data_IF_609141409585
#
_entry.id   IF_609141409585
#
_cell.length_a   1.000
_cell.length_b   1.000
_cell.length_c   1.000
_cell.angle_alpha   90.00
_cell.angle_beta   90.00
_cell.angle_gamma   90.00
#
_symmetry.space_group_name_H-M   'P 1'
#
loop_
_entity.id
_entity.type
_entity.pdbx_description
1 polymer ?
#
# COMPACT_ATOMS: atom_id res chain seq x y z
N UNK A 1 14.72 1.67 -15.17
CA UNK A 1 14.91 0.13 -15.24
C UNK A 1 13.93 -1.15 -14.70
N UNK A 2 12.69 -0.68 -13.71
CA UNK A 2 12.09 -1.23 -12.88
C UNK A 2 10.43 -1.67 -13.83
N UNK A 3 10.04 -2.42 -14.07
CA UNK A 3 8.77 -2.57 -14.71
C UNK A 3 7.51 -3.54 -13.98
N UNK A 4 6.48 -2.83 -13.45
CA UNK A 4 5.53 -3.91 -12.83
C UNK A 4 4.34 -4.17 -14.05
N UNK A 5 3.87 -5.51 -13.70
CA UNK A 5 3.00 -6.31 -14.54
C UNK A 5 1.81 -6.94 -13.69
N UNK A 6 0.88 -7.32 -14.26
CA UNK A 6 -0.67 -8.11 -13.48
C UNK A 6 -0.37 -7.66 -11.85
N UNK A 7 -0.45 -8.25 -11.04
CA UNK A 7 -1.03 -8.01 -9.29
C UNK A 7 -0.22 -6.66 -8.61
N UNK A 8 1.08 -6.73 -9.44
CA UNK A 8 1.83 -5.37 -8.73
C UNK A 8 1.69 -4.39 -9.66
N UNK A 9 0.84 -4.50 -10.58
CA UNK A 9 0.56 -3.45 -11.62
C UNK A 9 -0.59 -2.83 -11.61
N UNK A 10 -1.15 -1.10 -11.63
CA UNK A 10 -2.40 -1.00 -12.10
C UNK A 10 -2.68 -0.44 -13.43
N UNK A 11 -3.11 -1.38 -14.32
CA UNK A 11 -3.08 -1.13 -15.46
C UNK A 11 -4.32 -0.52 -16.39
N UNK A 12 -5.37 -0.41 -15.16
CA UNK A 12 -6.43 0.32 -14.85
C UNK A 12 -7.78 -0.19 -16.13
N UNK A 13 -7.77 -1.78 -16.07
CA UNK A 13 -8.61 -2.60 -16.60
C UNK A 13 -9.61 -3.19 -16.54
N UNK A 14 -9.49 -3.37 -14.88
CA UNK A 14 -10.22 -4.06 -14.24
C UNK A 14 -10.87 -3.55 -13.28
N UNK A 15 -11.25 -2.22 -13.19
CA UNK A 15 -12.19 -0.87 -12.78
C UNK A 15 -12.19 -1.14 -11.19
N UNK A 16 -13.29 -1.32 -10.58
CA UNK A 16 -13.02 -1.32 -9.37
C UNK A 16 -13.14 -2.67 -8.25
N UNK A 17 -13.00 -3.39 -9.18
CA UNK A 17 -12.92 -5.02 -8.84
C UNK A 17 -12.72 -6.05 -9.82
N UNK A 18 -11.41 -6.82 -9.40
CA UNK A 18 -11.36 -7.39 -10.53
C UNK A 18 -11.92 -8.85 -10.89
N UNK A 19 -13.08 -9.79 -11.85
CA UNK A 19 -13.37 -10.53 -12.29
C UNK A 19 -12.69 -11.46 -12.09
N UNK A 20 -13.33 -12.68 -11.60
CA UNK A 20 -13.00 -13.67 -11.43
C UNK A 20 -12.00 -14.12 -12.72
N UNK A 21 -10.44 -15.20 -12.64
CA UNK A 21 -10.14 -15.15 -13.94
C UNK A 21 -8.81 -14.34 -14.56
N UNK A 22 -9.56 -13.12 -14.56
CA UNK A 22 -9.53 -11.55 -15.02
C UNK A 22 -7.41 -11.73 -14.81
N UNK A 23 -7.03 -11.70 -13.78
CA UNK A 23 -6.02 -11.99 -13.04
C UNK A 23 -5.17 -12.61 -14.02
N UNK A 24 -5.38 -13.67 -14.40
CA UNK A 24 -4.22 -14.63 -15.12
C UNK A 24 -4.38 -14.62 -16.76
N UNK A 25 -5.16 -14.35 -16.87
CA UNK A 25 -5.48 -13.22 -18.38
C UNK A 25 -4.49 -11.91 -18.39
N UNK A 26 -4.76 -10.74 -17.18
CA UNK A 26 -3.63 -9.79 -17.25
C UNK A 26 -2.23 -10.07 -17.27
N UNK A 27 -1.86 -10.77 -16.29
CA UNK A 27 -0.69 -11.78 -16.48
C UNK A 27 0.09 -12.07 -17.88
N UNK A 28 -0.76 -12.88 -18.53
CA UNK A 28 -0.43 -13.49 -19.52
C UNK A 28 -0.33 -12.51 -20.36
N UNK A 29 -1.34 -11.36 -20.82
CA UNK A 29 -1.11 -10.40 -21.80
C UNK A 29 -0.29 -9.19 -21.60
N UNK A 30 -0.11 -8.65 -20.06
CA UNK A 30 0.24 -7.52 -19.92
C UNK A 30 2.30 -8.32 -19.59
N UNK A 31 2.46 -9.09 -19.17
CA UNK A 31 3.44 -9.89 -19.01
C UNK A 31 4.10 -10.02 -20.52
N UNK A 32 3.66 -10.95 -21.70
CA UNK A 32 4.30 -10.49 -22.69
C UNK A 32 4.20 -9.24 -23.74
N UNK A 33 3.32 -8.48 -23.51
CA UNK A 33 3.48 -6.77 -23.60
C UNK A 33 4.50 -6.22 -23.42
N UNK A 34 5.10 -6.21 -22.38
CA UNK A 34 6.28 -5.99 -21.41
C UNK A 34 7.73 -7.02 -21.85
N UNK A 35 7.38 -7.92 -22.25
CA UNK A 35 8.61 -8.51 -22.75
C UNK A 35 9.06 -8.11 -24.42
N UNK A 36 7.93 -8.39 -25.36
CA UNK A 36 7.84 -7.34 -26.40
C UNK A 36 8.80 -6.27 -26.65
N UNK A 37 8.10 -5.20 -25.43
CA UNK A 37 8.59 -4.01 -25.89
C UNK A 37 10.12 -3.86 -24.64
N UNK A 38 10.48 -4.75 -23.96
CA UNK A 38 11.63 -4.94 -23.19
C UNK A 38 13.00 -5.63 -24.53
N UNK A 39 12.29 -6.35 -25.29
CA UNK A 39 12.98 -7.04 -26.59
C UNK A 39 13.33 -5.61 -27.84
N UNK A 40 12.55 -4.97 -27.64
CA UNK A 40 12.63 -3.78 -28.68
C UNK A 40 13.43 -2.39 -28.21
N UNK A 41 13.29 -2.15 -26.98
CA UNK A 41 14.09 -1.40 -26.47
C UNK A 41 15.42 -1.54 -25.59
N UNK A 42 15.79 -2.76 -24.78
CA UNK A 42 16.69 -3.05 -24.35
C UNK A 42 18.00 -3.61 -25.18
N UNK A 43 19.02 -2.60 -25.11
CA UNK A 43 20.37 -3.23 -25.99
C UNK A 43 21.45 -4.39 -25.24
N UNK A 44 21.65 -5.74 -25.68
CA UNK A 44 22.94 -6.18 -25.01
C UNK A 44 24.22 -5.39 -24.45
N UNK A 45 24.64 -4.93 -23.32
CA UNK A 45 25.69 -4.99 -23.17
C UNK A 45 25.61 -3.32 -23.06
N UNK A 46 24.62 -2.20 -23.09
CA UNK A 46 24.33 -1.03 -22.92
C UNK A 46 24.74 -0.73 -21.32
N UNK A 47 26.10 0.17 -22.22
CA UNK A 47 26.37 0.68 -20.48
C UNK A 47 25.17 1.26 -19.60
N UNK A 48 25.41 0.55 -18.13
CA UNK A 48 24.28 1.22 -17.50
C UNK A 48 24.58 2.58 -16.40
N UNK A 49 23.29 2.98 -16.14
CA UNK A 49 23.98 4.82 -15.52
C UNK A 49 24.78 4.52 -14.36
N UNK A 50 26.14 5.28 -14.01
CA UNK A 50 26.15 5.17 -12.46
C UNK A 50 24.96 5.74 -11.75
N UNK A 51 25.03 5.10 -10.28
CA UNK A 51 24.36 5.43 -9.25
C UNK A 51 25.28 6.55 -8.88
N UNK A 52 24.04 7.42 -7.99
CA UNK A 52 24.56 8.38 -7.44
C UNK A 52 25.39 7.87 -6.05
N UNK A 53 26.05 8.58 -5.38
CA UNK A 53 26.76 8.18 -4.21
C UNK A 53 26.42 7.53 -3.22
N UNK A 54 24.97 8.17 -2.59
CA UNK A 54 23.91 8.48 -1.86
C UNK A 54 22.64 7.54 -2.18
N UNK A 55 22.92 6.44 -3.42
CA UNK A 55 21.59 6.07 -3.67
C UNK A 55 21.05 4.83 -2.69
N UNK A 56 21.74 4.45 -1.52
CA UNK A 56 21.21 4.00 -0.80
C UNK A 56 20.79 4.20 0.80
N UNK A 57 21.62 5.59 0.56
CA UNK A 57 21.74 6.13 2.19
C UNK A 57 20.33 6.76 2.71
N UNK A 58 19.05 6.45 1.79
CA UNK A 58 17.53 6.68 2.73
C UNK A 58 17.22 5.37 2.83
N UNK A 59 17.56 4.13 2.30
CA UNK A 59 17.58 3.04 2.48
C UNK A 59 18.14 2.40 3.85
N UNK A 60 19.24 2.89 3.81
CA UNK A 60 20.08 2.35 5.39
C UNK A 60 19.86 3.18 6.38
N UNK A 61 19.41 4.49 6.13
CA UNK A 61 18.70 5.77 7.45
C UNK A 61 17.13 4.79 8.12
N UNK A 62 16.63 4.46 6.96
CA UNK A 62 15.07 3.94 7.61
C UNK A 62 15.37 2.55 8.03
N UNK A 63 16.10 1.97 7.65
CA UNK A 63 16.64 0.79 8.75
C UNK A 63 17.20 0.50 10.22
N UNK A 64 18.17 1.60 9.82
CA UNK A 64 18.92 2.24 11.04
C UNK A 64 18.15 2.94 12.66
N UNK A 65 17.32 3.90 11.50
CA UNK A 65 16.18 4.58 12.26
C UNK A 65 15.42 3.36 12.99
N UNK A 66 14.54 2.20 12.87
CA UNK A 66 14.02 1.28 12.99
C UNK A 66 14.28 0.26 13.83
N UNK A 67 15.57 -0.19 13.72
CA UNK A 67 16.79 -1.13 14.48
C UNK A 67 16.98 -0.55 15.47
N UNK A 68 17.38 0.82 15.94
CA UNK A 68 17.79 1.66 16.95
C UNK A 68 16.50 2.61 17.68
N UNK A 69 15.45 2.22 17.14
CA UNK A 69 14.23 2.23 17.67
C UNK A 69 13.50 2.24 19.54
N UNK A 70 13.75 2.79 20.39
CA UNK A 70 13.66 2.86 21.78
C UNK A 70 12.75 3.20 22.00
N UNK A 71 11.18 3.65 21.83
CA UNK A 71 9.79 3.61 22.16
C UNK A 71 9.11 3.20 22.82
N UNK A 72 7.92 3.59 23.62
CA UNK A 72 7.17 2.67 24.69
C UNK A 72 5.95 1.53 23.30
N UNK A 73 5.88 2.14 21.86
CA UNK A 73 5.01 1.26 21.68
C UNK A 73 5.67 -0.02 20.94
N UNK A 74 5.15 -1.61 21.40
CA UNK A 74 5.64 -2.17 20.33
C UNK A 74 5.22 -2.68 19.39
N UNK A 75 6.01 -2.97 18.30
CA UNK A 75 5.54 -3.68 16.81
C UNK A 75 4.13 -4.36 16.66
N UNK A 76 3.92 -4.89 17.49
CA UNK A 76 2.50 -6.15 17.36
C UNK A 76 1.33 -5.77 18.09
N UNK A 77 1.96 -4.64 18.64
CA UNK A 77 0.41 -3.81 19.03
C UNK A 77 -0.06 -2.92 18.23
N UNK A 78 0.81 -1.90 17.31
CA UNK A 78 0.21 -1.16 16.97
C UNK A 78 0.03 -1.94 15.62
N UNK A 79 0.30 -3.39 15.31
CA UNK A 79 0.33 -4.01 13.99
C UNK A 79 -1.35 -4.26 14.56
N UNK A 80 -1.65 -4.61 15.33
CA UNK A 80 -3.12 -5.48 15.93
C UNK A 80 -4.24 -4.03 15.65
N UNK A 81 -3.70 -2.92 16.18
CA UNK A 81 -4.22 -2.04 16.22
C UNK A 81 -5.19 -1.47 14.76
N UNK A 82 -3.71 -1.18 13.85
CA UNK A 82 -4.19 -0.80 12.46
C UNK A 82 -5.12 -2.07 12.10
N UNK A 83 -4.92 -3.42 11.67
CA UNK A 83 -5.68 -4.20 11.50
C UNK A 83 -7.10 -4.19 12.19
N UNK A 84 -7.26 -4.27 13.49
CA UNK A 84 -8.64 -3.66 13.90
C UNK A 84 -9.47 -2.58 13.50
N UNK A 85 -8.84 -1.36 13.34
CA UNK A 85 -9.27 -0.55 12.72
C UNK A 85 -9.67 -0.41 11.48
N UNK A 86 -9.08 -1.21 10.55
CA UNK A 86 -9.30 -1.51 9.03
C UNK A 86 -10.47 -2.49 9.37
N UNK A 87 -10.30 -3.81 9.78
CA UNK A 87 -11.34 -4.32 10.37
C UNK A 87 -12.56 -3.63 10.50
N UNK A 88 -12.76 -2.85 11.53
CA UNK A 88 -13.95 -2.69 11.81
C UNK A 88 -14.58 -1.13 11.18
N UNK A 89 -13.65 -0.07 10.67
CA UNK A 89 -14.04 1.11 9.92
C UNK A 89 -13.95 0.83 8.59
N UNK A 90 -13.19 0.02 7.70
CA UNK A 90 -13.31 -0.18 6.15
C UNK A 90 -13.33 -1.50 5.60
N UNK A 91 -14.06 -2.09 6.42
CA UNK A 91 -14.05 -3.41 6.45
C UNK A 91 -15.50 -3.43 4.51
N UNK A 92 -16.14 -4.89 4.40
CA UNK A 92 -17.00 -4.82 3.31
C UNK A 92 -18.13 -3.90 3.17
N UNK A 93 -19.01 -3.65 4.08
CA UNK A 93 -20.11 -2.50 4.28
C UNK A 93 -19.42 -0.97 4.82
N UNK A 94 -19.87 -0.38 4.54
CA UNK A 94 -19.14 1.33 4.60
C UNK A 94 -20.22 2.24 4.97
N UNK A 95 -19.87 3.24 5.85
CA UNK A 95 -20.89 4.33 6.24
C UNK A 95 -20.07 5.65 6.27
N UNK A 96 -20.53 6.74 6.36
CA UNK A 96 -19.28 8.17 6.39
C UNK A 96 -19.27 7.93 7.88
N UNK A 97 -20.17 7.92 9.18
CA UNK A 97 -19.77 7.93 10.51
C UNK A 97 -18.49 6.90 10.31
N UNK A 98 -18.44 6.10 10.56
CA UNK A 98 -17.04 4.67 10.60
C UNK A 98 -16.14 4.99 9.70
N UNK A 99 -16.05 5.13 8.53
CA UNK A 99 -14.97 5.67 7.97
C UNK A 99 -14.25 7.11 8.30
N UNK A 100 -15.26 7.92 8.42
CA UNK A 100 -14.65 9.40 9.42
C UNK A 100 -13.90 8.81 10.58
N UNK A 101 -14.91 8.19 11.21
CA UNK A 101 -13.91 7.50 12.56
C UNK A 101 -12.88 7.14 12.30
N UNK A 102 -12.91 5.85 11.68
CA UNK A 102 -11.66 5.17 11.24
C UNK A 102 -10.53 5.63 10.39
N UNK A 103 -10.64 7.22 9.86
CA UNK A 103 -9.66 7.69 9.55
C UNK A 103 -8.71 8.84 10.60
N UNK A 104 -9.68 8.85 11.73
CA UNK A 104 -9.12 9.33 12.73
C UNK A 104 -8.09 8.64 13.54
N UNK A 105 -8.98 7.49 13.86
CA UNK A 105 -8.32 6.32 14.82
C UNK A 105 -6.79 6.04 14.04
N UNK A 106 -6.56 5.95 12.89
CA UNK A 106 -5.70 5.43 12.24
C UNK A 106 -4.80 6.69 11.90
N UNK A 107 -4.96 7.54 11.84
CA UNK A 107 -4.13 8.91 12.52
C UNK A 107 -3.92 8.82 13.26
N UNK A 108 -4.21 8.10 14.34
CA UNK A 108 -3.87 7.96 15.72
C UNK A 108 -2.22 6.70 16.24
N UNK A 109 -3.10 5.80 15.26
CA UNK A 109 -1.94 4.93 14.93
C UNK A 109 -1.03 5.01 14.51
N UNK A 110 -1.05 6.12 13.53
CA UNK A 110 0.28 6.11 12.56
C UNK A 110 1.28 6.88 13.57
N UNK A 111 0.60 7.99 14.49
CA UNK A 111 1.45 8.76 15.37
C UNK A 111 2.16 7.79 16.34
N UNK A 112 1.98 6.66 16.75
CA UNK A 112 2.26 5.57 17.40
C UNK A 112 3.99 5.17 16.54
N UNK A 113 4.03 5.10 15.62
CA UNK A 113 5.22 4.34 14.70
C UNK A 113 6.44 5.83 15.50
N UNK A 114 5.99 6.71 15.45
CA UNK A 114 7.04 7.87 15.84
C UNK A 114 7.72 7.19 17.28
N UNK A 115 6.91 6.71 17.98
CA UNK A 115 7.24 6.06 19.19
C UNK A 115 7.67 4.04 19.44
N UNK A 116 8.17 3.82 18.39
CA UNK A 116 8.26 2.68 17.70
C UNK A 116 8.96 1.78 18.83
N UNK A 117 9.07 0.83 19.50
CA UNK A 117 9.98 0.13 19.93
C UNK A 117 10.57 -1.30 19.38
N UNK A 118 11.88 -1.53 19.31
CA UNK A 118 12.70 -2.89 18.64
C UNK A 118 13.52 -3.74 19.49
N UNK A 119 13.60 -4.71 20.29
CA UNK A 119 14.21 -5.33 20.95
C UNK A 119 15.50 -5.92 20.73
N UNK A 120 14.98 -6.69 19.20
CA UNK A 120 16.56 -7.32 18.65
C UNK A 120 16.95 -6.48 17.69
N UNK A 121 18.40 -6.17 17.71
CA UNK A 121 18.89 -4.96 17.14
C UNK A 121 20.13 -6.21 16.40
N UNK A 122 19.93 -7.27 16.16
CA UNK A 122 20.80 -7.83 15.29
C UNK A 122 20.44 -7.74 13.94
N UNK A 123 21.45 -7.88 12.99
CA UNK A 123 21.46 -8.54 11.58
C UNK A 123 20.75 -9.91 11.29
N UNK A 124 21.14 -10.46 11.96
CA UNK A 124 21.02 -12.21 11.73
C UNK A 124 19.14 -12.40 12.28
N UNK A 125 18.25 -13.11 11.22
CA UNK A 125 17.03 -13.53 11.26
C UNK A 125 16.37 -12.72 12.27
N UNK A 126 16.25 -11.37 12.40
CA UNK A 126 15.66 -10.88 12.79
C UNK A 126 14.31 -9.96 12.47
N UNK A 127 13.58 -10.94 12.78
CA UNK A 127 11.66 -10.80 12.54
C UNK A 127 11.14 -9.42 13.30
N UNK A 128 11.99 -9.04 14.22
CA UNK A 128 11.37 -7.95 14.96
C UNK A 128 11.24 -6.82 14.20
N UNK A 129 12.62 -6.77 13.44
CA UNK A 129 13.32 -5.47 12.42
C UNK A 129 12.43 -5.51 11.41
N UNK A 130 12.15 -6.89 11.16
CA UNK A 130 11.46 -6.90 9.15
C UNK A 130 10.33 -6.93 9.53
N UNK A 131 9.13 -7.34 10.89
CA UNK A 131 8.06 -7.25 11.10
C UNK A 131 7.88 -5.44 11.35
N UNK A 132 8.77 -4.60 12.20
CA UNK A 132 8.81 -3.20 11.71
C UNK A 132 8.55 -2.23 10.57
N UNK A 133 9.70 -2.77 9.67
CA UNK A 133 9.89 -2.02 8.50
C UNK A 133 8.73 -2.78 7.79
N UNK A 134 7.89 -4.29 8.06
CA UNK A 134 6.90 -4.24 6.97
C UNK A 134 5.46 -3.30 7.41
N UNK A 135 5.51 -3.00 8.83
CA UNK A 135 4.29 -2.62 9.64
C UNK A 135 4.27 -0.78 9.00
N UNK A 136 5.65 -0.01 8.66
CA UNK A 136 5.41 0.72 8.49
C UNK A 136 4.88 0.86 6.62
N UNK A 137 5.42 -0.22 5.68
CA UNK A 137 5.00 -0.31 4.46
C UNK A 137 3.39 -0.43 5.00
N UNK A 138 3.24 -1.23 5.72
CA UNK A 138 1.38 -1.48 5.72
C UNK A 138 0.86 -0.37 5.95
N UNK A 139 1.02 0.51 6.76
CA UNK A 139 0.28 1.53 7.87
C UNK A 139 -0.14 2.10 6.28
N UNK A 140 1.35 2.79 5.46
CA UNK A 140 0.79 3.84 4.37
C UNK A 140 -0.08 3.11 3.56
N UNK A 141 0.00 2.08 3.01
CA UNK A 141 -1.31 1.30 2.33
C UNK A 141 -2.61 1.67 2.99
N UNK A 142 -2.39 1.32 4.46
CA UNK A 142 -3.96 0.94 5.34
C UNK A 142 -4.54 2.42 5.15
N UNK A 143 -3.38 3.97 5.39
CA UNK A 143 -4.31 5.33 5.03
C UNK A 143 -4.85 5.54 4.30
N UNK A 144 -3.95 5.38 3.15
CA UNK A 144 -4.00 5.54 1.96
C UNK A 144 -5.84 4.97 1.37
N UNK A 145 -5.86 3.74 1.84
CA UNK A 145 -7.19 3.34 1.62
C UNK A 145 -8.49 3.27 2.70
N UNK A 146 -8.20 3.91 3.74
CA UNK A 146 -9.46 4.26 4.54
C UNK A 146 -9.67 5.86 4.42
N UNK A 147 -8.95 6.49 3.57
CA UNK A 147 -8.98 8.04 2.84
C UNK A 147 -9.63 8.09 1.59
N UNK A 148 -9.39 6.88 0.75
CA UNK A 148 -9.66 6.61 -0.45
C UNK A 148 -10.72 6.53 -0.42
N UNK A 149 -11.42 6.21 0.84
CA UNK A 149 -13.47 4.81 0.92
C UNK A 149 -13.79 6.08 1.35
N UNK A 150 -12.80 6.95 2.44
CA UNK A 150 -13.87 7.86 2.86
C UNK A 150 -14.15 9.01 1.86
N UNK A 151 -13.31 9.38 0.92
CA UNK A 151 -13.33 10.33 0.57
C UNK A 151 -14.46 9.92 -0.92
N UNK A 152 -14.60 8.62 -1.62
CA UNK A 152 -15.64 8.46 -2.22
C UNK A 152 -16.96 8.18 -2.12
N UNK A 153 -18.06 8.89 -2.47
CA UNK A 153 -19.45 9.15 -2.25
C UNK A 153 -20.19 8.33 -2.85
N UNK A 154 -20.08 6.84 -3.53
CA UNK A 154 -20.85 6.13 -4.35
C UNK A 154 -20.60 5.17 -4.08
N UNK A 155 -21.22 3.58 -4.16
CA UNK A 155 -21.14 2.11 -4.65
C UNK A 155 -20.40 1.73 -5.78
N UNK A 156 -18.99 1.02 -6.02
CA UNK A 156 -18.44 0.99 -7.14
C UNK A 156 -17.56 -0.50 -6.70
N UNK A 157 -17.85 -1.51 -7.28
CA UNK A 157 -17.14 -2.75 -7.15
C UNK A 157 -17.01 -2.90 -5.72
N UNK A 158 -15.62 -3.56 -5.40
CA UNK A 158 -15.29 -4.05 -3.72
C UNK A 158 -16.01 -2.47 -2.74
N UNK A 159 -15.84 -1.12 -3.19
CA UNK A 159 -16.62 -0.48 -2.56
C UNK A 159 -18.01 -0.40 -2.53
N UNK A 160 -18.76 -0.38 -1.05
CA UNK A 160 -20.23 -0.82 -0.19
C UNK A 160 -20.07 0.18 0.29
N UNK A 161 -20.86 1.45 -0.24
CA UNK A 161 -20.99 2.78 0.86
C UNK A 161 -22.69 2.57 1.41
N UNK A 162 -22.89 2.69 2.55
CA UNK A 162 -24.37 2.34 2.86
C UNK A 162 -25.15 3.60 2.71
N UNK A 163 -24.55 4.83 2.88
CA UNK A 163 -24.97 6.14 2.79
C UNK A 163 -25.38 6.72 1.11
N UNK A 164 -24.58 6.01 0.16
CA UNK A 164 -24.18 5.92 -1.37
C UNK A 164 -24.13 4.39 -1.92
N UNK A 165 -25.35 3.88 -1.78
CA UNK A 165 -25.71 2.79 -2.28
C UNK A 165 -25.46 2.50 -4.12
N UNK A 166 -25.52 3.64 -4.62
CA UNK A 166 -25.51 3.92 -6.12
C UNK A 166 -24.58 4.17 -6.84
N UNK A 167 -24.02 3.54 -8.02
CA UNK A 167 -22.54 3.79 -8.46
C UNK A 167 -23.60 5.56 -9.38
N UNK A 168 -22.66 6.01 -9.52
CA UNK A 168 -22.07 7.69 -9.87
C UNK A 168 -21.20 7.80 -11.06
N UNK A 169 -21.43 7.37 -12.35
CA UNK A 169 -20.55 7.53 -13.26
C UNK A 169 -20.75 9.05 -13.48
N UNK A 170 -21.35 10.05 -12.93
CA UNK A 170 -21.23 10.94 -13.51
C UNK A 170 -20.03 12.33 -12.60
N UNK A 171 -20.05 11.59 -11.28
CA UNK A 171 -18.95 12.33 -10.44
C UNK A 171 -17.65 11.54 -10.04
N UNK A 172 -18.19 10.05 -10.18
CA UNK A 172 -16.86 9.34 -9.81
C UNK A 172 -16.24 8.30 -11.10
N UNK A 173 -16.88 8.20 -12.04
CA UNK A 173 -16.14 7.58 -13.22
C UNK A 173 -14.34 8.19 -13.42
N UNK A 174 -13.62 7.73 -12.12
CA UNK A 174 -12.24 8.32 -12.01
C UNK A 174 -11.86 7.44 -11.15
N UNK A 175 -9.97 7.32 -11.20
CA UNK A 175 -9.84 6.68 -10.15
C UNK A 175 -9.42 8.10 -8.85
N UNK A 176 -9.50 7.43 -7.59
CA UNK A 176 -9.30 8.14 -6.45
C UNK A 176 -7.40 8.05 -6.34
N UNK A 177 -6.83 9.00 -6.14
CA UNK A 177 -5.73 8.75 -5.79
C UNK A 177 -5.06 9.81 -4.61
N UNK A 178 -4.21 8.69 -4.35
CA UNK A 178 -3.87 9.06 -3.05
C UNK A 178 -2.19 9.21 -3.02
N UNK A 179 -1.53 9.88 -2.04
CA UNK A 179 0.10 9.96 -1.48
C UNK A 179 0.31 10.40 -0.24
N UNK A 180 1.19 9.81 0.12
CA UNK A 180 2.09 10.38 1.01
C UNK A 180 2.86 11.98 0.65
#
# INVERSE_FOLDING_TARGET
GLYAVGEAACVSVHGANRLGSNSLIDLVVFGRATGLHLKETLKPNAAQKALPKDSADLALARVDHFRNAKGGSPTAEVRLQMQQTMQKHAAVFRDSALLSEGCEIMQKVNQRMQDISVSDRSLIWNTDLVETLELDNLMSQAICTIEGANARKESRGAHAHEDFPDRDDKNWMKHTVSWF
#
